data_IF_742452374301
#
_entry.id   IF_742452374301
#
_cell.length_a   1.000
_cell.length_b   1.000
_cell.length_c   1.000
_cell.angle_alpha   90.00
_cell.angle_beta   90.00
_cell.angle_gamma   90.00
#
_symmetry.space_group_name_H-M   'P 1'
#
loop_
_entity.id
_entity.type
_entity.pdbx_description
1 polymer ?
#
# COMPACT_ATOMS: atom_id res chain seq x y z
N UNK A 1 -38.14 22.27 -13.89
CA UNK A 1 -37.67 21.71 -14.89
C UNK A 1 -36.69 20.20 -14.34
N UNK A 2 -37.66 19.37 -15.22
CA UNK A 2 -38.11 18.08 -14.78
C UNK A 2 -36.94 17.08 -14.71
N UNK A 3 -36.42 16.32 -13.37
CA UNK A 3 -35.38 15.42 -13.23
C UNK A 3 -35.76 14.26 -13.87
N UNK A 4 -36.74 14.50 -15.14
CA UNK A 4 -37.59 13.25 -15.71
C UNK A 4 -36.89 12.18 -16.94
N UNK A 5 -35.30 12.39 -16.70
CA UNK A 5 -34.89 11.14 -17.41
C UNK A 5 -33.10 11.11 -17.05
N UNK A 6 -32.82 10.87 -16.09
CA UNK A 6 -31.52 10.09 -15.54
C UNK A 6 -32.00 8.74 -15.36
N UNK A 7 -31.60 7.66 -16.14
CA UNK A 7 -31.57 5.93 -16.10
C UNK A 7 -30.58 5.86 -14.75
N UNK A 8 -29.33 6.15 -15.24
CA UNK A 8 -28.42 6.09 -14.29
C UNK A 8 -28.65 6.11 -13.20
N UNK A 9 -29.39 6.85 -12.64
CA UNK A 9 -29.95 6.87 -11.27
C UNK A 9 -30.27 5.83 -10.45
N UNK A 10 -30.88 4.85 -11.35
CA UNK A 10 -31.97 3.94 -10.70
C UNK A 10 -31.15 2.38 -11.08
N UNK A 11 -30.22 2.34 -11.64
CA UNK A 11 -29.19 1.27 -11.82
C UNK A 11 -27.89 1.09 -11.23
N UNK A 12 -27.60 0.03 -9.88
CA UNK A 12 -26.36 -0.18 -9.12
C UNK A 12 -25.59 -0.07 -10.14
N UNK A 13 -23.91 1.03 -9.82
CA UNK A 13 -22.91 0.82 -10.40
C UNK A 13 -21.91 -0.36 -9.68
N UNK A 14 -21.60 -0.90 -10.48
CA UNK A 14 -20.33 -2.35 -10.37
C UNK A 14 -19.34 -1.51 -10.68
N UNK A 15 -18.33 -2.26 -9.42
CA UNK A 15 -17.18 -1.94 -10.10
C UNK A 15 -16.50 -2.43 -11.00
N UNK A 16 -16.13 -3.80 -11.55
CA UNK A 16 -16.17 -4.32 -12.74
C UNK A 16 -17.31 -5.17 -13.49
N UNK A 17 -17.13 -5.26 -14.34
CA UNK A 17 -17.93 -5.74 -15.33
C UNK A 17 -17.78 -7.08 -16.22
N UNK A 18 -16.38 -7.45 -15.78
CA UNK A 18 -15.74 -8.24 -16.44
C UNK A 18 -14.62 -9.19 -15.61
N UNK A 19 -14.12 -10.20 -15.82
CA UNK A 19 -13.28 -10.67 -14.98
C UNK A 19 -11.81 -10.58 -14.92
N UNK A 20 -11.27 -9.72 -16.13
CA UNK A 20 -9.95 -9.01 -15.90
C UNK A 20 -10.23 -7.78 -15.28
N UNK A 21 -11.29 -7.25 -15.17
CA UNK A 21 -11.50 -5.83 -14.45
C UNK A 21 -11.70 -6.13 -12.66
N UNK A 22 -12.19 -7.49 -12.38
CA UNK A 22 -12.50 -8.28 -11.01
C UNK A 22 -10.39 -7.97 -10.62
N UNK A 23 -9.87 -8.93 -11.41
CA UNK A 23 -8.59 -9.38 -11.13
C UNK A 23 -7.46 -8.13 -10.89
N UNK A 24 -7.82 -7.07 -11.62
CA UNK A 24 -7.44 -5.84 -11.68
C UNK A 24 -7.93 -5.16 -9.90
N UNK A 25 -8.87 -4.94 -9.44
CA UNK A 25 -8.91 -4.70 -9.01
C UNK A 25 -8.60 -5.13 -7.44
N UNK A 26 -9.15 -6.82 -7.37
CA UNK A 26 -8.02 -7.57 -6.36
C UNK A 26 -6.93 -7.38 -6.13
N UNK A 27 -6.13 -7.16 -6.96
CA UNK A 27 -4.85 -6.89 -6.81
C UNK A 27 -4.28 -5.42 -6.63
N UNK A 28 -5.60 -4.34 -6.84
CA UNK A 28 -5.55 -3.31 -6.46
C UNK A 28 -5.73 -3.14 -4.82
N UNK A 29 -7.01 -3.84 -4.06
CA UNK A 29 -7.18 -4.22 -2.94
C UNK A 29 -6.43 -5.11 -2.03
N UNK A 30 -5.43 -5.93 -3.00
CA UNK A 30 -4.29 -6.48 -1.96
C UNK A 30 -2.87 -5.50 -2.13
N UNK A 31 -2.52 -4.62 -2.65
CA UNK A 31 -1.68 -3.25 -2.73
C UNK A 31 -2.01 -2.72 -1.12
N UNK A 32 -3.30 -2.13 -1.71
CA UNK A 32 -3.75 -1.04 -0.54
C UNK A 32 -3.94 -1.68 1.06
N UNK A 33 -3.93 -2.63 1.31
CA UNK A 33 -4.42 -3.88 2.05
C UNK A 33 -2.87 -4.26 2.94
N UNK A 34 -1.64 -4.09 2.17
CA UNK A 34 -0.74 -4.19 2.26
C UNK A 34 -0.24 -3.21 3.12
N UNK A 35 -0.10 -2.00 2.34
CA UNK A 35 0.16 -0.67 2.86
C UNK A 35 -0.12 -0.34 4.14
N UNK A 36 -1.71 -0.24 4.23
CA UNK A 36 -2.64 0.11 5.38
C UNK A 36 -1.62 -1.10 6.53
N UNK A 37 -1.48 -2.14 6.15
CA UNK A 37 -1.12 -2.78 7.26
C UNK A 37 0.15 -2.28 8.01
N UNK A 38 0.78 -1.81 7.07
CA UNK A 38 2.66 -2.09 7.12
C UNK A 38 2.27 -0.82 7.84
N UNK A 39 1.44 0.28 7.33
CA UNK A 39 1.36 1.70 8.47
C UNK A 39 1.03 1.53 9.74
N UNK A 40 -0.14 0.46 9.94
CA UNK A 40 -0.89 0.54 11.31
C UNK A 40 0.65 -0.40 12.37
N UNK A 41 1.57 -1.59 11.63
CA UNK A 41 2.52 -2.14 11.95
C UNK A 41 3.24 -1.23 12.71
N UNK A 42 3.70 0.12 11.90
CA UNK A 42 4.27 1.20 12.10
C UNK A 42 4.51 2.02 13.35
N UNK A 43 2.90 2.45 13.05
CA UNK A 43 2.45 3.29 14.35
C UNK A 43 2.14 1.95 15.76
N UNK A 44 2.09 0.65 15.61
CA UNK A 44 1.94 -0.15 16.89
C UNK A 44 3.16 -0.29 17.53
N UNK A 45 4.56 -0.15 16.42
CA UNK A 45 6.22 0.08 16.84
C UNK A 45 6.47 1.32 17.84
N UNK A 46 5.57 2.24 17.33
CA UNK A 46 6.08 3.79 17.95
C UNK A 46 5.05 3.64 19.34
N UNK A 47 4.36 2.78 19.29
CA UNK A 47 3.67 2.86 21.00
C UNK A 47 4.01 2.04 21.30
N UNK A 48 5.09 1.23 21.51
CA UNK A 48 5.55 0.17 21.48
C UNK A 48 4.65 -0.97 22.12
N UNK A 49 3.69 -1.42 21.03
CA UNK A 49 2.60 -2.40 21.39
C UNK A 49 2.74 -3.76 20.40
N UNK A 50 4.57 -3.26 20.23
CA UNK A 50 5.31 -4.95 19.65
C UNK A 50 6.60 -5.02 19.88
N UNK A 51 7.24 -6.12 19.94
CA UNK A 51 8.45 -5.63 20.34
C UNK A 51 9.76 -5.78 19.03
N UNK A 52 10.36 -5.25 19.33
CA UNK A 52 11.72 -4.98 18.28
C UNK A 52 11.39 -6.51 17.41
N UNK A 53 11.76 -7.66 17.79
CA UNK A 53 11.85 -9.09 17.29
C UNK A 53 11.10 -9.64 16.07
N UNK A 54 9.44 -9.21 16.72
CA UNK A 54 8.24 -8.80 16.10
C UNK A 54 8.27 -7.95 15.13
N UNK A 55 8.39 -7.04 15.25
CA UNK A 55 7.87 -5.93 14.25
C UNK A 55 9.49 -6.09 13.18
N UNK A 56 10.29 -6.66 13.62
CA UNK A 56 11.40 -6.57 12.36
C UNK A 56 10.93 -7.68 11.54
N UNK A 57 10.83 -8.51 11.92
CA UNK A 57 9.92 -9.89 11.27
C UNK A 57 8.44 -9.84 10.16
N UNK A 58 7.52 -8.94 11.22
CA UNK A 58 6.11 -8.45 10.44
C UNK A 58 6.73 -7.37 8.82
N UNK A 59 7.57 -6.28 9.39
CA UNK A 59 7.90 -5.01 8.85
C UNK A 59 8.59 -5.68 7.55
N UNK A 60 9.39 -6.57 7.38
CA UNK A 60 10.40 -7.56 6.71
C UNK A 60 9.17 -8.21 5.25
N UNK A 61 8.68 -9.39 5.96
CA UNK A 61 7.31 -9.81 5.47
C UNK A 61 6.69 -9.06 4.88
N UNK A 62 6.16 -7.65 5.03
CA UNK A 62 5.30 -6.98 4.56
C UNK A 62 6.08 -6.06 3.33
N UNK A 63 7.55 -5.92 3.30
CA UNK A 63 8.02 -5.01 2.46
C UNK A 63 8.18 -5.90 1.72
N UNK A 64 8.54 -7.34 1.60
CA UNK A 64 8.10 -8.58 0.46
C UNK A 64 7.10 -8.33 -0.62
N UNK A 65 5.92 -8.53 0.80
CA UNK A 65 4.82 -8.67 0.01
C UNK A 65 4.29 -7.27 -0.85
N UNK A 66 4.53 -6.53 -0.19
CA UNK A 66 4.52 -5.11 -0.83
C UNK A 66 5.41 -4.62 -2.22
N UNK A 67 6.17 -5.32 -2.72
CA UNK A 67 6.77 -5.17 -3.91
C UNK A 67 6.09 -6.39 -4.65
N UNK A 68 5.80 -7.36 -4.10
CA UNK A 68 5.01 -8.08 -4.88
C UNK A 68 3.81 -7.98 -5.16
N UNK A 69 3.12 -7.45 -4.72
CA UNK A 69 1.35 -6.78 -5.11
C UNK A 69 1.99 -5.87 -6.03
N UNK A 70 2.44 -4.22 -5.22
CA UNK A 70 2.98 -3.61 -6.39
C UNK A 70 3.14 -3.67 -7.83
N UNK A 71 3.92 -5.07 -8.17
CA UNK A 71 4.48 -5.48 -9.20
C UNK A 71 2.95 -5.68 -9.91
N UNK A 72 2.16 -6.53 -9.14
CA UNK A 72 0.64 -6.64 -10.12
C UNK A 72 -0.24 -5.52 -10.26
N UNK A 73 0.11 -4.61 -9.77
CA UNK A 73 -0.55 -2.86 -10.18
C UNK A 73 0.25 -2.27 -10.63
N UNK A 74 1.76 -2.50 -11.05
CA UNK A 74 2.45 -1.20 -11.87
C UNK A 74 2.22 -1.68 -13.61
N UNK A 75 2.02 -0.16 -13.95
CA UNK A 75 1.79 -0.06 -15.16
C UNK A 75 1.63 1.73 -15.42
N UNK A 76 0.34 2.13 -16.92
CA UNK A 76 0.51 3.18 -17.20
C UNK A 76 -0.32 3.95 -15.97
N UNK A 77 -1.16 3.14 -15.33
CA UNK A 77 -1.97 4.42 -14.44
C UNK A 77 -1.46 4.44 -13.23
N UNK A 78 -0.24 3.57 -12.94
CA UNK A 78 0.30 3.67 -11.77
C UNK A 78 1.75 3.24 -11.69
N UNK A 79 2.75 4.17 -12.48
CA UNK A 79 4.09 3.93 -12.30
C UNK A 79 4.62 3.53 -11.26
N UNK A 80 4.48 4.33 -10.07
CA UNK A 80 4.66 4.27 -9.28
C UNK A 80 4.15 4.13 -7.65
N UNK A 81 4.50 3.87 -6.71
CA UNK A 81 3.40 3.67 -5.57
C UNK A 81 2.59 5.11 -5.10
N UNK A 82 3.30 6.28 -5.19
CA UNK A 82 2.89 7.69 -4.73
C UNK A 82 1.64 7.99 -5.55
N UNK A 83 1.22 7.38 -7.24
CA UNK A 83 0.44 7.76 -7.65
C UNK A 83 -0.90 6.99 -7.42
N UNK A 84 -0.89 5.70 -6.69
CA UNK A 84 -1.37 4.73 -6.72
C UNK A 84 -2.11 5.57 -4.68
N UNK A 85 -1.48 5.83 -3.81
CA UNK A 85 -1.85 6.34 -2.65
C UNK A 85 -2.33 7.65 -2.80
N UNK A 86 -1.92 8.61 -3.68
CA UNK A 86 -2.54 9.77 -3.96
C UNK A 86 -4.30 9.21 -4.55
N UNK A 87 -4.36 8.45 -5.52
CA UNK A 87 -5.50 8.39 -5.91
C UNK A 87 -6.67 7.75 -5.44
N UNK A 88 -6.04 6.58 -4.18
CA UNK A 88 -7.25 5.93 -3.55
C UNK A 88 -7.02 6.90 -1.61
N UNK A 89 -6.34 8.09 -1.73
CA UNK A 89 -6.28 8.66 -0.67
C UNK A 89 -5.81 7.85 0.42
N UNK A 90 -4.68 7.05 0.32
CA UNK A 90 -4.22 6.46 1.67
C UNK A 90 -3.48 7.44 2.53
N UNK A 91 -3.37 7.84 3.67
CA UNK A 91 -3.18 8.42 4.58
C UNK A 91 -2.03 7.37 5.18
N UNK A 92 -0.48 7.50 4.77
CA UNK A 92 0.23 6.14 4.84
C UNK A 92 1.80 6.70 4.50
N UNK A 93 2.05 7.81 5.71
CA UNK A 93 3.70 8.60 5.70
C UNK A 93 4.32 7.44 6.60
N UNK A 94 4.77 6.87 7.20
CA UNK A 94 5.68 6.12 8.36
C UNK A 94 5.80 4.44 7.25
N UNK A 95 4.29 4.21 6.54
CA UNK A 95 4.81 2.82 5.23
C UNK A 95 5.33 3.23 4.33
N UNK A 96 5.46 4.73 3.94
CA UNK A 96 5.76 5.13 3.07
C UNK A 96 7.60 5.22 3.02
N UNK A 97 8.20 6.09 4.40
CA UNK A 97 9.72 5.92 4.93
C UNK A 97 10.27 4.63 4.48
N UNK A 98 9.02 3.45 5.12
CA UNK A 98 9.81 2.07 4.88
C UNK A 98 10.10 1.59 3.75
N UNK A 99 8.67 1.75 3.27
CA UNK A 99 8.93 1.71 1.30
C UNK A 99 10.43 1.82 0.94
N UNK A 100 10.32 3.09 1.43
CA UNK A 100 11.33 4.20 0.42
C UNK A 100 12.81 3.72 1.22
N UNK A 101 12.98 3.35 2.21
CA UNK A 101 13.76 2.83 2.67
C UNK A 101 14.71 1.40 2.16
N UNK A 102 13.28 0.57 1.99
CA UNK A 102 13.70 -1.23 1.91
C UNK A 102 13.82 -2.05 3.25
N UNK A 103 14.06 -1.27 3.83
CA UNK A 103 13.79 -1.76 5.48
C UNK A 103 12.97 -1.80 7.06
N UNK A 104 13.05 -2.72 8.22
CA UNK A 104 12.72 -1.57 9.09
C UNK A 104 13.60 -1.25 9.41
N UNK A 105 12.66 0.21 10.61
CA UNK A 105 13.54 1.00 11.12
C UNK A 105 14.90 0.74 12.28
N UNK A 106 14.31 -0.90 12.67
CA UNK A 106 15.32 -1.77 13.91
C UNK A 106 16.58 -1.96 13.29
N UNK A 107 16.86 -1.72 11.73
CA UNK A 107 17.90 -2.74 10.80
C UNK A 107 18.58 -0.94 10.66
N UNK A 108 19.81 -0.68 10.52
CA UNK A 108 20.56 -0.07 10.25
C UNK A 108 21.58 -0.24 9.09
N UNK A 109 21.56 0.72 8.46
CA UNK A 109 22.48 0.76 7.18
C UNK A 109 24.15 0.43 7.75
N UNK A 110 25.19 -0.44 7.88
CA UNK A 110 26.24 -1.06 8.11
C UNK A 110 27.31 0.19 6.64
N UNK A 111 26.55 1.18 6.90
CA UNK A 111 27.45 2.03 5.84
C UNK A 111 28.47 2.63 6.35
N UNK A 112 28.83 2.69 7.62
CA UNK A 112 30.16 3.30 8.48
C UNK A 112 31.07 3.49 7.96
N UNK A 113 31.20 4.77 8.37
CA UNK A 113 32.22 5.19 7.79
C UNK A 113 33.87 4.53 7.31
N UNK A 114 34.35 4.35 6.06
CA UNK A 114 35.98 4.26 6.04
C UNK A 114 36.27 5.73 6.23
N UNK A 115 36.81 5.84 7.92
CA UNK A 115 37.56 6.66 7.82
C UNK A 115 38.72 5.84 8.30
N UNK A 116 39.97 5.39 7.43
CA UNK A 116 41.51 4.66 7.84
C UNK A 116 42.06 5.81 6.69
#
# INVERSE_FOLDING_TARGET
MSDSNRPELFEDVKLFRNAREREKYDNMADLYAVINTLQNLEKAYIRDCVTPKEYTAACSKLLVQYKAAFKQVQGDEFPNVEGFIKKYRLDCPAAMERIKEDRPITIKDDKGNTSN
#
